data_IF_350422998336
#
_entry.id   IF_350422998336
#
_cell.length_a   1.000
_cell.length_b   1.000
_cell.length_c   1.000
_cell.angle_alpha   90.00
_cell.angle_beta   90.00
_cell.angle_gamma   90.00
#
_symmetry.space_group_name_H-M   'P 1'
#
loop_
_entity.id
_entity.type
_entity.pdbx_description
1 polymer ?
#
# COMPACT_ATOMS: atom_id res chain seq x y z
N UNK A 1 9.61 16.41 19.79
CA UNK A 1 8.86 15.83 20.50
C UNK A 1 8.44 14.09 20.64
N UNK A 2 8.73 13.78 21.22
CA UNK A 2 7.71 12.10 21.48
C UNK A 2 6.36 12.16 20.92
N UNK A 3 5.86 11.31 19.60
CA UNK A 3 5.07 11.55 19.62
C UNK A 3 4.25 11.14 20.47
N UNK A 4 2.93 11.21 20.79
CA UNK A 4 1.80 10.47 21.33
C UNK A 4 1.63 9.06 21.28
N UNK A 5 1.74 7.84 21.75
CA UNK A 5 1.38 6.17 21.44
C UNK A 5 -0.04 6.47 20.87
N UNK A 6 -0.07 6.00 19.43
CA UNK A 6 -1.37 6.01 19.16
C UNK A 6 -2.12 5.29 19.39
N UNK A 7 -3.42 5.68 19.83
CA UNK A 7 -4.57 4.57 20.03
C UNK A 7 -5.11 4.08 19.76
N UNK A 8 -5.97 2.81 18.62
CA UNK A 8 -6.28 2.07 18.12
C UNK A 8 -7.43 1.34 18.78
N UNK A 9 -8.31 1.61 17.89
CA UNK A 9 -9.49 0.18 18.83
C UNK A 9 -9.95 -1.19 17.94
N UNK A 10 -8.97 -2.08 18.75
CA UNK A 10 -9.17 -3.12 18.30
C UNK A 10 -9.87 -4.20 17.60
N UNK A 11 -10.21 -4.57 16.11
CA UNK A 11 -11.51 -5.61 15.88
C UNK A 11 -10.79 -6.64 15.09
N UNK A 12 -10.90 -7.63 16.55
CA UNK A 12 -10.06 -9.03 15.80
C UNK A 12 -11.11 -10.39 16.85
N UNK A 13 -10.73 -11.01 15.98
CA UNK A 13 -11.13 -12.33 16.06
C UNK A 13 -10.25 -13.33 17.03
N UNK A 14 -8.85 -12.53 17.14
CA UNK A 14 -7.63 -13.30 18.06
C UNK A 14 -7.57 -13.33 19.84
N UNK A 15 -7.68 -14.55 19.98
CA UNK A 15 -7.65 -15.44 21.46
C UNK A 15 -7.17 -13.83 22.35
N UNK A 16 -6.88 -14.21 23.42
CA UNK A 16 -6.49 -13.02 24.76
C UNK A 16 -5.39 -12.94 24.40
N UNK A 17 -4.91 -14.09 24.62
CA UNK A 17 -2.95 -14.29 24.49
C UNK A 17 -2.47 -14.19 23.05
N UNK A 18 -3.05 -14.21 21.79
CA UNK A 18 -2.85 -13.61 20.67
C UNK A 18 -2.44 -12.00 20.71
N UNK A 19 -4.09 -11.69 21.32
CA UNK A 19 -3.64 -10.14 21.46
C UNK A 19 -2.91 -9.48 22.04
N UNK A 20 -2.37 -10.01 23.29
CA UNK A 20 -1.56 -9.85 24.26
C UNK A 20 -0.12 -9.66 23.40
N UNK A 21 0.45 -10.26 22.75
CA UNK A 21 1.62 -10.89 21.91
C UNK A 21 1.52 -9.68 20.51
N UNK A 22 0.50 -9.73 19.93
CA UNK A 22 -0.18 -8.31 18.79
C UNK A 22 0.62 -7.34 19.49
N UNK A 23 -0.77 -6.65 20.62
CA UNK A 23 0.04 -5.23 21.20
C UNK A 23 1.14 -5.21 22.10
N UNK A 24 2.10 -6.19 22.14
CA UNK A 24 3.42 -5.99 22.61
C UNK A 24 4.60 -5.52 21.62
N UNK A 25 3.74 -6.37 20.16
CA UNK A 25 4.70 -6.20 18.62
C UNK A 25 4.37 -4.89 18.56
N UNK A 26 3.22 -4.33 18.30
CA UNK A 26 3.00 -2.92 17.88
C UNK A 26 3.18 -2.00 19.01
N UNK A 27 3.29 -2.53 20.45
CA UNK A 27 3.46 -1.20 21.23
C UNK A 27 5.08 -0.91 20.81
N UNK A 28 5.80 -1.59 20.37
CA UNK A 28 7.34 -1.15 20.41
C UNK A 28 7.75 -0.28 19.01
N UNK A 29 6.30 -0.23 18.22
CA UNK A 29 6.45 1.08 17.26
C UNK A 29 5.45 2.34 17.57
N UNK A 30 5.38 2.27 19.11
CA UNK A 30 4.22 3.17 19.32
C UNK A 30 3.21 3.09 19.04
N UNK A 31 2.24 1.98 18.96
CA UNK A 31 0.57 1.52 18.31
C UNK A 31 0.33 1.41 19.77
N UNK A 32 -0.38 1.98 20.30
CA UNK A 32 -1.37 1.08 21.44
C UNK A 32 -2.30 0.96 21.18
N UNK A 33 -2.65 -0.40 21.44
CA UNK A 33 -4.41 -0.93 21.72
C UNK A 33 -4.97 -0.59 22.32
N UNK A 34 -6.46 0.37 21.91
CA UNK A 34 -7.12 0.28 23.04
C UNK A 34 -8.78 1.12 22.77
N UNK A 35 -9.49 1.34 23.75
CA UNK A 35 -10.65 2.17 23.27
C UNK A 35 -9.98 3.35 22.92
N UNK A 36 -10.09 3.29 21.75
CA UNK A 36 -10.38 4.80 21.16
C UNK A 36 -11.95 5.32 20.65
N UNK A 37 -11.79 6.78 20.53
CA UNK A 37 -13.23 7.68 20.13
C UNK A 37 -13.48 6.60 19.27
N UNK A 38 -14.96 7.41 18.76
CA UNK A 38 -15.76 6.67 17.32
C UNK A 38 -15.27 7.12 16.24
N UNK A 39 -14.21 8.08 16.02
CA UNK A 39 -13.46 8.46 14.99
C UNK A 39 -12.11 8.16 14.49
N UNK A 40 -11.49 6.89 15.91
CA UNK A 40 -10.23 6.27 15.71
C UNK A 40 -10.25 5.48 14.41
N UNK A 41 -9.72 5.15 13.75
CA UNK A 41 -9.29 4.42 12.58
C UNK A 41 -9.70 2.36 13.20
N UNK A 42 -10.27 1.80 12.93
CA UNK A 42 -10.02 0.71 13.67
C UNK A 42 -9.11 0.21 12.65
N UNK A 43 -8.23 -0.93 13.71
CA UNK A 43 -7.63 -2.06 13.44
C UNK A 43 -8.35 -3.27 13.87
N UNK A 44 -7.88 -4.07 12.46
CA UNK A 44 -8.16 -5.15 12.36
C UNK A 44 -7.31 -6.15 12.41
N UNK A 45 -7.09 -7.30 13.13
CA UNK A 45 -5.89 -8.11 13.14
C UNK A 45 -6.57 -9.55 11.93
N UNK A 46 -6.30 -10.19 11.64
CA UNK A 46 -6.30 -11.41 10.39
C UNK A 46 -5.74 -12.33 10.11
N UNK A 47 -5.89 -13.42 9.84
CA UNK A 47 -4.75 -14.47 9.12
C UNK A 47 -4.38 -13.99 7.46
N UNK A 48 -4.83 -12.57 7.30
CA UNK A 48 -4.33 -11.97 6.27
C UNK A 48 -4.84 -12.38 4.79
N UNK A 49 -5.77 -13.28 4.74
CA UNK A 49 -6.64 -13.76 3.40
C UNK A 49 -7.95 -13.06 3.78
N UNK A 50 -7.77 -11.99 2.39
CA UNK A 50 -9.10 -10.95 2.09
C UNK A 50 -10.11 -12.01 2.03
N UNK A 51 -11.41 -11.47 1.96
CA UNK A 51 -12.87 -12.22 2.21
C UNK A 51 -13.90 -11.38 1.74
N UNK A 52 -14.85 -11.52 0.90
CA UNK A 52 -15.89 -9.99 0.94
C UNK A 52 -16.37 -9.33 2.23
N UNK A 53 -15.84 -10.07 3.89
CA UNK A 53 -16.58 -9.16 4.78
C UNK A 53 -15.06 -8.38 5.58
N UNK A 54 -14.49 -8.30 4.74
CA UNK A 54 -13.61 -7.57 4.76
C UNK A 54 -13.39 -5.90 4.45
N UNK A 55 -14.12 -6.48 2.94
CA UNK A 55 -14.48 -5.28 1.82
C UNK A 55 -15.74 -4.14 2.49
N UNK A 56 -16.55 -4.55 3.27
CA UNK A 56 -17.35 -3.86 4.74
C UNK A 56 -16.62 -3.50 5.53
N UNK A 57 -15.44 -3.81 6.01
CA UNK A 57 -14.77 -2.91 7.04
C UNK A 57 -14.10 -1.75 6.09
N UNK A 58 -13.60 -2.07 5.24
CA UNK A 58 -12.83 -0.84 4.65
C UNK A 58 -14.37 0.32 4.17
N UNK A 59 -15.37 0.06 3.85
CA UNK A 59 -16.17 1.01 3.68
C UNK A 59 -16.87 1.29 4.90
N UNK A 60 -16.45 1.57 6.24
CA UNK A 60 -16.35 2.25 7.32
C UNK A 60 -15.94 3.72 7.25
N UNK A 61 -16.08 4.56 8.22
CA UNK A 61 -15.40 5.82 8.15
C UNK A 61 -14.76 6.63 9.60
N UNK A 62 -13.83 6.33 9.83
CA UNK A 62 -13.06 6.43 8.67
C UNK A 62 -12.96 4.66 8.65
N UNK A 63 -11.90 4.51 7.30
CA UNK A 63 -11.86 3.20 6.79
C UNK A 63 -10.84 1.87 7.54
N UNK A 64 -11.49 0.99 7.98
CA UNK A 64 -10.54 -0.18 8.82
C UNK A 64 -9.06 -0.15 8.21
N UNK A 65 -7.96 -0.66 9.09
CA UNK A 65 -6.65 -0.55 8.52
C UNK A 65 -6.73 -2.67 8.72
N UNK A 66 -6.45 -3.11 7.91
CA UNK A 66 -6.81 -4.69 7.82
C UNK A 66 -4.81 -5.10 8.11
N UNK A 67 -4.68 -5.77 9.12
CA UNK A 67 -3.27 -6.04 9.34
C UNK A 67 -2.96 -7.79 9.81
N UNK A 68 -2.26 -8.37 8.71
CA UNK A 68 -1.96 -9.27 8.81
C UNK A 68 -1.36 -10.29 10.11
N UNK A 69 -1.84 -11.49 10.75
CA UNK A 69 -1.14 -12.13 11.63
C UNK A 69 -0.02 -12.97 11.05
N UNK A 70 0.73 -12.73 11.02
CA UNK A 70 1.91 -13.88 10.07
C UNK A 70 2.69 -14.70 11.27
N UNK A 71 2.87 -14.06 11.96
CA UNK A 71 4.30 -14.44 13.44
C UNK A 71 3.15 -15.40 13.37
N UNK A 72 4.25 -16.25 14.53
CA UNK A 72 3.52 -17.56 15.25
C UNK A 72 2.98 -17.07 16.13
N UNK A 73 1.99 -17.79 16.99
CA UNK A 73 0.86 -17.11 17.51
C UNK A 73 -0.37 -16.09 17.39
N UNK A 74 -0.36 -16.04 16.23
CA UNK A 74 -1.35 -14.96 15.44
C UNK A 74 -0.90 -13.26 16.15
N UNK A 75 0.26 -13.29 15.86
CA UNK A 75 1.13 -11.92 15.94
C UNK A 75 1.34 -11.17 14.64
N UNK A 76 1.29 -10.08 14.22
CA UNK A 76 2.05 -9.40 13.20
C UNK A 76 2.97 -9.37 12.94
N UNK A 77 4.05 -9.02 12.05
CA UNK A 77 5.41 -8.85 12.31
C UNK A 77 5.39 -7.57 12.16
N UNK A 78 7.06 -7.15 12.91
CA UNK A 78 7.62 -6.20 13.36
C UNK A 78 7.54 -5.31 12.32
N UNK A 79 8.04 -5.90 10.26
CA UNK A 79 7.75 -4.69 9.83
C UNK A 79 6.54 -3.99 9.47
N UNK A 80 6.01 -4.65 9.39
CA UNK A 80 4.27 -4.97 9.48
C UNK A 80 3.80 -3.28 10.98
N UNK A 81 4.01 -3.65 11.96
CA UNK A 81 3.69 -2.99 13.12
C UNK A 81 5.03 -1.39 12.57
N UNK A 82 5.53 -1.47 12.02
CA UNK A 82 6.87 -0.39 11.90
C UNK A 82 5.90 0.30 10.68
N UNK A 83 5.71 -0.47 9.42
CA UNK A 83 5.09 0.39 8.66
C UNK A 83 4.01 1.40 9.39
N UNK A 84 2.70 0.57 9.89
CA UNK A 84 1.40 0.85 10.57
C UNK A 84 1.40 2.23 11.08
N UNK A 85 2.91 2.00 12.63
CA UNK A 85 2.72 3.26 13.05
C UNK A 85 3.53 4.12 12.08
N UNK A 86 4.50 3.80 10.82
CA UNK A 86 4.93 5.18 9.87
C UNK A 86 3.65 5.70 9.42
N UNK A 87 2.88 4.95 9.04
CA UNK A 87 1.86 5.75 8.00
C UNK A 87 0.68 6.14 8.98
N UNK A 88 0.31 5.65 10.49
CA UNK A 88 -0.25 6.77 10.71
C UNK A 88 0.38 8.24 11.53
N UNK A 89 1.83 7.98 11.68
CA UNK A 89 2.39 9.73 12.22
C UNK A 89 2.91 10.63 11.50
N UNK A 90 2.04 10.02 9.78
CA UNK A 90 2.62 10.55 8.86
C UNK A 90 4.19 10.76 7.87
N UNK A 91 5.02 9.70 8.65
CA UNK A 91 6.31 9.66 8.78
C UNK A 91 6.48 8.61 7.13
N UNK A 92 7.57 8.93 6.89
CA UNK A 92 8.12 7.42 5.28
C UNK A 92 7.90 6.20 5.57
N UNK A 93 7.37 5.64 4.72
CA UNK A 93 6.40 4.58 4.85
C UNK A 93 7.95 3.60 4.66
N UNK A 94 8.88 3.92 3.39
CA UNK A 94 10.03 2.92 3.23
C UNK A 94 11.15 3.37 4.61
N UNK A 95 11.43 2.28 4.99
CA UNK A 95 12.47 2.01 6.34
C UNK A 95 13.39 3.24 6.76
N UNK A 96 13.38 3.83 7.30
CA UNK A 96 14.68 5.21 7.83
C UNK A 96 16.01 4.87 7.42
N UNK A 97 16.54 3.72 7.93
CA UNK A 97 17.95 3.08 7.72
C UNK A 97 17.87 2.55 6.10
N UNK A 98 17.02 2.43 5.35
CA UNK A 98 17.10 2.01 4.10
C UNK A 98 17.99 2.72 3.16
N UNK A 99 18.90 2.77 2.33
CA UNK A 99 19.40 2.97 0.85
C UNK A 99 18.46 3.23 0.12
N UNK A 100 17.27 4.98 -0.04
CA UNK A 100 16.30 4.77 -0.54
C UNK A 100 16.70 5.94 -2.13
N UNK A 101 16.49 4.97 -3.03
CA UNK A 101 16.60 5.82 -4.35
C UNK A 101 14.82 6.34 -4.26
N UNK A 102 15.50 7.35 -5.13
CA UNK A 102 14.13 8.13 -5.77
C UNK A 102 14.45 8.65 -7.41
N UNK A 103 13.28 8.65 -7.61
CA UNK A 103 13.37 9.18 -9.28
C UNK A 103 11.44 9.98 -9.43
N UNK A 104 12.00 11.75 -9.98
CA UNK A 104 10.86 12.13 -10.73
C UNK A 104 10.19 11.81 -11.77
N UNK A 105 9.38 11.44 -11.89
CA UNK A 105 8.46 11.00 -13.10
C UNK A 105 7.03 11.49 -13.50
N UNK A 106 7.70 11.55 -15.29
CA UNK A 106 6.87 12.75 -15.76
C UNK A 106 6.33 12.12 -16.99
N UNK A 107 6.82 10.53 -17.54
CA UNK A 107 6.53 9.82 -18.63
C UNK A 107 6.16 8.06 -18.38
N UNK A 108 5.68 7.69 -19.24
CA UNK A 108 5.23 5.63 -18.89
C UNK A 108 6.75 5.26 -18.68
N UNK A 109 7.41 5.92 -20.20
CA UNK A 109 8.72 5.35 -19.96
C UNK A 109 10.01 5.80 -18.73
N UNK A 110 9.69 6.69 -18.34
CA UNK A 110 10.13 6.43 -16.99
C UNK A 110 9.98 5.93 -15.71
N UNK A 111 8.60 5.84 -15.64
CA UNK A 111 8.13 4.28 -15.61
C UNK A 111 8.69 3.40 -15.48
N UNK A 112 8.86 2.70 -16.28
CA UNK A 112 9.36 1.49 -16.74
C UNK A 112 10.71 1.75 -16.69
N UNK A 113 11.31 2.64 -16.87
CA UNK A 113 12.92 2.73 -16.44
C UNK A 113 12.98 2.36 -15.07
N UNK A 114 12.56 2.56 -14.19
CA UNK A 114 12.29 2.97 -12.82
C UNK A 114 12.06 1.66 -11.67
N UNK A 115 10.91 1.02 -12.40
CA UNK A 115 10.41 -0.45 -12.56
C UNK A 115 12.22 -1.20 -12.58
N UNK A 116 12.54 -0.81 -13.94
CA UNK A 116 13.85 -1.97 -14.20
C UNK A 116 14.64 -1.61 -13.19
N UNK A 117 15.02 -0.30 -12.91
CA UNK A 117 16.14 -0.42 -11.55
C UNK A 117 16.06 -0.90 -10.12
N UNK A 118 14.61 -1.00 -10.14
CA UNK A 118 14.04 -0.91 -8.83
C UNK A 118 14.31 -2.96 -8.69
N UNK A 119 13.94 -3.05 -10.14
CA UNK A 119 14.14 -4.88 -10.16
C UNK A 119 15.38 -5.58 -10.09
N UNK A 120 16.57 -4.72 -10.45
CA UNK A 120 17.65 -5.02 -10.56
C UNK A 120 18.86 -4.56 -9.21
N UNK A 121 17.67 -3.81 -8.40
CA UNK A 121 18.69 -3.34 -6.82
C UNK A 121 17.88 -4.51 -6.31
N UNK A 122 16.90 -5.71 -6.46
CA UNK A 122 16.36 -6.55 -5.92
C UNK A 122 17.40 -7.74 -6.45
N UNK A 123 17.99 -8.06 -7.38
CA UNK A 123 18.85 -8.87 -7.48
C UNK A 123 20.34 -8.53 -7.19
N UNK A 124 20.43 -7.30 -7.22
CA UNK A 124 21.88 -7.27 -6.30
C UNK A 124 21.73 -7.52 -4.61
N UNK A 125 20.32 -7.39 -4.42
CA UNK A 125 20.16 -8.49 -3.26
C UNK A 125 20.22 -9.35 -2.76
N UNK A 126 20.17 -10.11 -3.74
CA UNK A 126 19.91 -11.54 -3.75
C UNK A 126 18.88 -12.39 -3.89
N UNK A 127 17.86 -10.94 -4.45
CA UNK A 127 16.17 -11.77 -4.32
C UNK A 127 15.93 -12.70 -5.82
N UNK A 128 15.43 -13.45 -5.93
CA UNK A 128 14.62 -14.48 -6.86
C UNK A 128 14.37 -12.91 -8.22
N UNK A 129 15.06 -14.11 -9.28
CA UNK A 129 14.12 -13.37 -10.16
C UNK A 129 12.50 -13.29 -10.55
N UNK A 130 11.63 -13.94 -9.95
CA UNK A 130 10.42 -13.70 -9.92
C UNK A 130 9.87 -12.22 -9.16
N UNK A 131 10.95 -12.29 -7.88
CA UNK A 131 10.64 -11.20 -7.07
C UNK A 131 10.53 -9.92 -7.75
N UNK A 132 11.58 -9.61 -8.06
CA UNK A 132 12.36 -8.55 -9.05
C UNK A 132 11.19 -8.02 -10.44
N UNK A 133 10.65 -9.58 -11.23
CA UNK A 133 9.70 -9.04 -11.98
C UNK A 133 8.42 -8.36 -11.68
N UNK A 134 7.96 -8.72 -9.93
CA UNK A 134 6.67 -8.61 -9.20
C UNK A 134 6.67 -7.00 -8.91
N UNK A 135 8.13 -6.97 -8.48
CA UNK A 135 8.88 -5.53 -8.19
C UNK A 135 8.54 -4.68 -9.19
N UNK A 136 8.67 -4.93 -10.64
CA UNK A 136 8.66 -3.74 -11.97
C UNK A 136 7.58 -4.06 -12.27
N UNK A 137 6.51 -4.85 -11.98
CA UNK A 137 5.09 -4.84 -12.39
C UNK A 137 4.27 -3.78 -11.27
N UNK A 138 5.14 -4.09 -9.57
CA UNK A 138 4.08 -2.80 -9.03
C UNK A 138 4.13 -1.68 -9.02
N UNK A 139 5.94 -1.53 -9.24
CA UNK A 139 6.57 0.10 -9.26
C UNK A 139 5.52 0.28 -10.79
N UNK A 140 5.58 -0.61 -12.33
CA UNK A 140 4.66 0.00 -13.33
C UNK A 140 3.70 0.26 -12.69
N UNK A 141 2.25 -0.13 -11.88
CA UNK A 141 1.39 -0.18 -11.83
C UNK A 141 0.64 0.85 -10.27
N UNK A 142 1.86 1.19 -9.80
CA UNK A 142 1.73 2.79 -8.68
C UNK A 142 2.32 3.89 -8.83
N UNK A 143 3.57 3.57 -10.17
CA UNK A 143 3.88 4.94 -11.03
C UNK A 143 2.55 5.05 -12.26
N UNK A 144 2.27 4.37 -12.51
CA UNK A 144 1.15 4.82 -13.57
C UNK A 144 0.08 5.69 -12.91
N UNK A 145 -0.43 5.01 -12.04
CA UNK A 145 -1.61 5.15 -11.03
C UNK A 145 -1.41 6.39 -10.81
N UNK A 146 -0.38 6.89 -10.28
CA UNK A 146 0.07 8.38 -9.84
C UNK A 146 0.27 9.45 -10.58
N UNK A 147 0.75 8.91 -11.73
CA UNK A 147 1.35 9.76 -13.05
C UNK A 147 0.41 10.09 -13.43
N UNK A 148 -1.10 9.24 -13.91
CA UNK A 148 -1.79 9.61 -14.93
C UNK A 148 -3.28 9.25 -14.70
N UNK A 149 -3.71 8.99 -12.96
CA UNK A 149 -4.97 8.81 -12.92
C UNK A 149 -4.94 10.09 -11.89
N UNK A 150 -4.14 9.95 -10.91
CA UNK A 150 -4.16 10.99 -9.62
C UNK A 150 -4.43 12.81 -10.66
N UNK A 151 -3.67 12.87 -11.68
CA UNK A 151 -4.06 14.77 -12.17
C UNK A 151 -5.19 15.05 -12.29
N UNK A 152 -5.27 15.59 -11.83
CA UNK A 152 -6.46 16.74 -11.73
C UNK A 152 -6.27 18.39 -12.45
N UNK A 153 -7.39 18.89 -13.53
CA UNK A 153 -7.49 20.22 -13.68
C UNK A 153 -7.80 21.20 -12.41
N UNK A 154 -8.59 22.50 -12.93
CA UNK A 154 -8.75 23.07 -11.68
C UNK A 154 -10.04 23.09 -11.84
N UNK A 155 -10.61 22.61 -12.13
CA UNK A 155 -12.56 21.90 -12.31
C UNK A 155 -12.42 20.71 -11.28
N UNK A 156 -11.64 19.64 -11.24
CA UNK A 156 -11.05 18.68 -10.61
C UNK A 156 -11.28 17.28 -11.32
N UNK A 157 -11.46 17.59 -12.69
CA UNK A 157 -11.50 16.31 -13.83
C UNK A 157 -10.32 16.04 -14.12
N UNK A 158 -10.63 14.50 -14.13
CA UNK A 158 -9.34 13.99 -14.50
C UNK A 158 -8.64 14.11 -15.91
N UNK A 159 -7.36 14.52 -15.77
CA UNK A 159 -6.42 14.93 -17.10
C UNK A 159 -6.10 14.43 -17.73
N UNK A 160 -5.76 12.61 -17.54
CA UNK A 160 -5.26 11.96 -18.49
C UNK A 160 -5.20 10.01 -18.26
N UNK A 161 -6.60 10.04 -17.24
CA UNK A 161 -7.15 8.92 -16.75
C UNK A 161 -7.97 8.31 -18.31
N UNK A 162 -8.61 8.83 -18.68
CA UNK A 162 -9.23 8.54 -19.72
C UNK A 162 -9.21 8.78 -21.10
N UNK A 163 -7.16 8.99 -21.88
CA UNK A 163 -6.34 8.89 -22.75
C UNK A 163 -4.96 8.17 -22.32
N UNK A 164 -4.98 7.65 -20.89
CA UNK A 164 -3.51 6.95 -21.15
C UNK A 164 -2.78 6.38 -22.15
N UNK A 165 -3.37 5.70 -23.29
CA UNK A 165 -2.94 4.91 -24.33
C UNK A 165 -1.73 6.08 -25.11
N UNK A 166 -2.48 7.83 -25.13
CA UNK A 166 -2.06 8.41 -26.06
C UNK A 166 -0.96 9.16 -25.31
N UNK A 167 -1.06 9.13 -23.70
CA UNK A 167 -0.56 10.29 -23.22
C UNK A 167 1.26 9.50 -22.93
N UNK A 168 2.00 10.92 -23.53
CA UNK A 168 4.25 10.16 -23.59
C UNK A 168 4.35 10.74 -22.61
N UNK A 169 3.70 12.12 -21.86
CA UNK A 169 4.37 12.94 -20.84
C UNK A 169 3.07 13.61 -20.69
N UNK A 170 3.68 14.06 -18.76
CA UNK A 170 2.79 14.66 -18.23
C UNK A 170 3.36 16.51 -17.87
N UNK A 171 2.37 17.13 -17.46
CA UNK A 171 3.22 18.44 -17.43
C UNK A 171 3.86 18.31 -15.66
N UNK A 172 4.96 19.48 -15.92
CA UNK A 172 6.10 19.72 -14.53
C UNK A 172 5.51 19.19 -13.45
N UNK A 173 4.04 19.71 -13.31
CA UNK A 173 3.61 20.05 -12.14
C UNK A 173 3.01 19.00 -11.72
N UNK A 174 2.20 18.02 -12.54
CA UNK A 174 1.75 16.52 -12.50
C UNK A 174 2.72 15.62 -12.33
N UNK A 175 3.74 16.06 -12.41
CA UNK A 175 4.93 14.75 -11.76
C UNK A 175 4.71 14.01 -10.88
N UNK A 176 5.04 12.62 -10.48
CA UNK A 176 4.88 12.26 -9.53
C UNK A 176 6.09 11.50 -8.96
N UNK A 177 6.58 11.30 -7.65
CA UNK A 177 7.40 10.51 -7.22
C UNK A 177 7.71 9.71 -7.04
N UNK A 178 8.83 8.59 -7.04
CA UNK A 178 9.22 6.94 -6.67
C UNK A 178 10.34 7.04 -6.10
N UNK A 179 10.04 6.58 -4.70
CA UNK A 179 10.83 5.63 -3.65
C UNK A 179 11.29 4.41 -4.06
N UNK A 180 12.42 3.77 -3.73
CA UNK A 180 12.50 2.21 -3.44
C UNK A 180 13.72 2.24 -2.87
N UNK A 181 13.80 1.12 -2.06
CA UNK A 181 15.09 0.59 -1.53
C UNK A 181 14.86 -1.12 -1.25
N UNK A 182 15.89 -1.65 -0.39
CA UNK A 182 15.74 -3.30 0.08
C UNK A 182 16.64 -3.16 0.88
N UNK A 183 15.55 -3.65 1.82
CA UNK A 183 15.70 -4.12 2.99
C UNK A 183 15.57 -5.03 4.09
N UNK A 184 15.99 -5.98 4.80
CA UNK A 184 15.56 -6.47 5.70
C UNK A 184 14.40 -7.78 4.96
N UNK A 185 15.05 -8.55 4.20
CA UNK A 185 15.06 -9.27 3.05
C UNK A 185 13.79 -8.71 1.82
N UNK A 186 13.15 -7.70 1.97
CA UNK A 186 12.04 -6.93 1.20
C UNK A 186 12.40 -5.83 0.21
N UNK A 187 11.75 -5.65 -0.78
CA UNK A 187 11.81 -4.53 -1.61
C UNK A 187 10.78 -3.28 -1.05
N UNK A 188 10.71 -2.72 -0.73
CA UNK A 188 9.82 -1.07 -0.28
C UNK A 188 10.08 0.10 -1.30
N UNK A 189 8.77 -0.15 -1.92
CA UNK A 189 8.30 1.01 -2.85
C UNK A 189 7.43 2.13 -2.29
N UNK A 190 7.77 2.94 -3.24
CA UNK A 190 6.49 4.31 -2.60
C UNK A 190 6.39 5.41 -4.09
N UNK A 191 5.09 5.65 -4.23
CA UNK A 191 4.85 6.10 -5.12
C UNK A 191 3.86 7.24 -4.42
N UNK A 192 4.43 8.73 -4.61
CA UNK A 192 3.26 10.02 -3.94
C UNK A 192 2.94 11.01 -5.31
N UNK A 193 2.00 11.16 -5.23
CA UNK A 193 1.41 11.97 -6.42
C UNK A 193 1.09 13.67 -5.10
N UNK A 194 0.49 14.47 -5.51
CA UNK A 194 0.53 15.97 -5.33
C UNK A 194 -1.51 16.04 -5.35
N UNK A 195 -2.31 15.36 -5.43
CA UNK A 195 -3.42 15.23 -5.65
C UNK A 195 -4.50 15.19 -5.08
N UNK A 196 -3.59 14.03 -3.87
CA UNK A 196 -4.49 13.65 -2.70
C UNK A 196 -5.93 12.85 -3.18
N UNK A 197 -6.14 12.40 -4.05
CA UNK A 197 -7.40 11.83 -4.98
C UNK A 197 -7.75 10.70 -4.41
N UNK A 198 -6.95 9.60 -4.02
CA UNK A 198 -7.22 8.20 -3.86
C UNK A 198 -8.49 8.15 -3.37
N UNK A 199 -9.60 7.39 -3.26
CA UNK A 199 -10.78 6.77 -2.35
C UNK A 199 -9.92 5.20 -2.02
N UNK A 200 -11.11 4.90 -1.21
CA UNK A 200 -10.79 3.93 -0.79
C UNK A 200 -11.71 3.01 -1.69
N UNK A 201 -12.99 3.06 -2.35
CA UNK A 201 -13.83 2.55 -3.07
C UNK A 201 -12.87 1.45 -4.11
N UNK A 202 -11.93 1.80 -5.20
CA UNK A 202 -10.94 0.81 -5.73
C UNK A 202 -10.60 -0.22 -4.76
N UNK A 203 -10.17 -0.39 -3.46
CA UNK A 203 -9.73 -1.00 -2.95
C UNK A 203 -10.82 -2.21 -2.60
N UNK A 204 -11.68 -1.37 -2.10
CA UNK A 204 -13.00 -2.06 -1.57
C UNK A 204 -13.87 -3.28 -2.54
N UNK A 205 -13.40 -2.89 -4.04
CA UNK A 205 -14.19 -3.51 -5.41
C UNK A 205 -13.02 -4.78 -5.31
N UNK A 206 -11.55 -4.43 -5.32
CA UNK A 206 -10.62 -5.66 -5.64
C UNK A 206 -10.58 -6.14 -4.11
N UNK A 207 -10.77 -6.19 -2.87
CA UNK A 207 -11.14 -6.86 -1.68
C UNK A 207 -12.24 -7.73 -2.21
N UNK A 208 -13.22 -7.07 -1.85
CA UNK A 208 -14.57 -7.57 -2.16
C UNK A 208 -14.87 -8.96 -3.77
N UNK A 209 -14.01 -8.88 -4.67
CA UNK A 209 -13.77 -9.81 -5.71
C UNK A 209 -12.43 -10.78 -5.36
N UNK A 210 -11.90 -10.60 -4.38
CA UNK A 210 -10.83 -11.52 -4.03
C UNK A 210 -10.94 -13.13 -3.95
N UNK A 211 -10.09 -13.85 -4.36
CA UNK A 211 -10.70 -15.12 -5.05
C UNK A 211 -11.49 -15.54 -6.27
N UNK A 212 -12.14 -14.88 -6.74
CA UNK A 212 -12.52 -14.49 -8.34
C UNK A 212 -11.48 -14.61 -8.94
N UNK A 213 -12.20 -15.37 -10.11
CA UNK A 213 -11.10 -14.92 -11.67
C UNK A 213 -11.37 -13.85 -12.00
N UNK A 214 -10.60 -13.35 -12.26
CA UNK A 214 -10.45 -11.68 -13.00
C UNK A 214 -11.41 -11.69 -14.17
N UNK A 215 -12.45 -11.38 -14.09
CA UNK A 215 -13.59 -10.57 -15.07
C UNK A 215 -12.94 -9.44 -15.67
N UNK A 216 -12.22 -9.59 -17.04
CA UNK A 216 -11.93 -8.59 -17.62
C UNK A 216 -12.91 -7.85 -17.82
N UNK A 217 -13.70 -6.45 -17.23
CA UNK A 217 -14.85 -5.63 -17.17
C UNK A 217 -14.34 -4.64 -18.41
N UNK A 218 -14.88 -5.03 -19.65
CA UNK A 218 -14.69 -4.08 -20.69
C UNK A 218 -15.45 -2.98 -21.27
N UNK A 219 -15.92 -2.64 -19.54
CA UNK A 219 -16.29 -1.12 -19.98
C UNK A 219 -15.38 0.21 -19.28
N UNK A 220 -14.39 -0.13 -19.54
CA UNK A 220 -13.69 1.09 -20.00
C UNK A 220 -12.79 1.27 -18.51
N UNK A 221 -12.42 0.64 -17.56
CA UNK A 221 -12.00 0.73 -16.26
C UNK A 221 -10.87 0.18 -15.96
N UNK A 222 -9.67 -0.10 -16.56
CA UNK A 222 -8.23 -0.34 -15.99
C UNK A 222 -7.83 -0.37 -14.64
N UNK A 223 -8.39 0.21 -13.97
CA UNK A 223 -7.89 0.33 -12.52
C UNK A 223 -7.94 -0.18 -11.24
N UNK A 224 -9.40 -1.58 -11.89
CA UNK A 224 -9.56 -2.07 -10.75
C UNK A 224 -8.14 -3.09 -11.18
N UNK A 225 -7.52 -3.74 -12.59
CA UNK A 225 -7.06 -4.74 -12.28
C UNK A 225 -5.59 -4.33 -12.50
N UNK A 226 -5.28 -3.14 -12.06
CA UNK A 226 -3.43 -2.63 -11.73
C UNK A 226 -3.49 -2.80 -10.18
N UNK A 227 -4.78 -2.44 -9.44
CA UNK A 227 -4.76 -2.63 -8.32
C UNK A 227 -4.88 -3.79 -7.41
N UNK A 228 -5.39 -4.60 -8.08
CA UNK A 228 -5.67 -6.31 -7.60
C UNK A 228 -3.80 -6.94 -8.20
N UNK A 229 -3.31 -6.45 -9.02
CA UNK A 229 -1.75 -6.92 -9.44
C UNK A 229 -0.88 -6.50 -8.27
N UNK A 230 -1.39 -4.98 -7.66
CA UNK A 230 -0.26 -4.56 -6.87
C UNK A 230 -0.78 -5.59 -5.65
N UNK A 231 -2.02 -5.66 -4.57
CA UNK A 231 -1.70 -6.60 -3.59
C UNK A 231 -1.72 -8.08 -4.02
N UNK A 232 -2.11 -8.71 -5.41
CA UNK A 232 -1.35 -10.32 -5.49
C UNK A 232 -0.07 -10.01 -5.14
N UNK A 233 0.72 -8.76 -5.69
CA UNK A 233 2.36 -9.18 -5.86
C UNK A 233 2.75 -8.10 -4.62
N UNK A 234 2.46 -7.52 -3.89
CA UNK A 234 2.75 -7.30 -2.72
C UNK A 234 2.59 -8.22 -1.10
N UNK A 235 3.39 -8.34 0.09
CA UNK A 235 2.53 -8.42 0.78
C UNK A 235 1.88 -7.87 1.98
N UNK A 236 2.27 -6.40 2.03
CA UNK A 236 1.35 -5.35 2.94
C UNK A 236 1.20 -3.79 1.49
N UNK A 237 0.35 -3.50 1.29
CA UNK A 237 -0.41 -2.27 0.98
C UNK A 237 -0.48 -0.92 1.82
N UNK A 238 0.16 -0.06 1.88
CA UNK A 238 -0.13 1.13 2.61
C UNK A 238 -0.49 2.11 2.26
N UNK A 239 -1.86 2.85 2.19
CA UNK A 239 -1.89 4.09 1.39
C UNK A 239 -2.65 5.53 2.33
N UNK A 240 -1.78 6.70 2.14
CA UNK A 240 -1.84 7.70 3.02
C UNK A 240 -2.75 8.66 2.03
N UNK A 241 -3.76 9.09 2.16
CA UNK A 241 -4.60 10.48 1.62
C UNK A 241 -4.32 11.76 2.21
N UNK A 242 -3.88 12.53 2.29
CA UNK A 242 -4.54 14.07 2.49
C UNK A 242 -4.92 14.48 1.45
N UNK A 243 -6.32 15.06 1.45
CA UNK A 243 -7.12 15.44 0.56
C UNK A 243 -7.14 16.67 0.02
N UNK A 244 -7.01 16.73 -1.42
CA UNK A 244 -6.35 17.31 -2.02
C UNK A 244 -5.09 18.12 -1.72
N UNK A 245 -4.37 17.29 -1.36
CA UNK A 245 -2.70 17.70 -1.13
C UNK A 245 -1.97 16.35 -1.74
N UNK A 246 -1.92 15.27 -1.58
CA UNK A 246 -0.99 14.50 -1.57
C UNK A 246 -1.88 13.22 -1.34
N UNK A 247 -1.05 11.80 -1.97
CA UNK A 247 -1.22 10.22 -2.34
C UNK A 247 -0.26 9.82 -2.05
N UNK A 248 0.08 9.04 -0.90
CA UNK A 248 1.85 8.32 -0.84
C UNK A 248 0.84 6.91 -0.51
N UNK A 249 1.43 6.15 -2.09
CA UNK A 249 1.09 4.35 -1.76
C UNK A 249 2.49 3.52 -1.80
N UNK A 250 2.44 3.05 -0.64
CA UNK A 250 3.58 2.36 -0.41
C UNK A 250 3.00 0.69 -0.18
N UNK A 251 4.49 -0.14 -0.98
CA UNK A 251 4.04 -1.53 -1.14
C UNK A 251 5.54 -2.06 -0.06
N UNK A 252 5.46 -2.97 0.45
CA UNK A 252 6.47 -4.18 0.81
C UNK A 252 5.89 -5.54 -0.18
N UNK A 253 7.54 -5.66 -1.01
CA UNK A 253 7.43 -7.02 -1.24
C UNK A 253 8.55 -8.38 -1.16
N UNK A 254 8.36 -8.92 -0.77
CA UNK A 254 9.65 -10.25 -0.55
C UNK A 254 10.13 -10.29 -1.40
N UNK A 255 11.47 -11.11 -0.94
CA UNK A 255 12.52 -10.63 -2.22
C UNK A 255 12.59 -12.53 -2.54
N UNK A 256 11.73 -13.33 -1.64
CA UNK A 256 11.75 -14.37 -1.89
C UNK A 256 10.69 -15.45 -3.34
N UNK A 257 10.89 -16.54 -3.20
CA UNK A 257 10.13 -17.43 -4.41
C UNK A 257 9.32 -18.18 -3.50
N UNK A 258 8.04 -17.48 -3.73
CA UNK A 258 7.23 -17.98 -3.30
C UNK A 258 5.94 -18.33 -4.18
N UNK A 259 6.07 -19.44 -4.67
CA UNK A 259 4.77 -20.56 -5.98
C UNK A 259 3.56 -20.31 -5.80
N UNK A 260 2.93 -19.56 -4.41
CA UNK A 260 1.96 -19.51 -4.05
C UNK A 260 1.19 -17.67 -3.55
N UNK A 261 1.74 -16.59 -4.08
CA UNK A 261 2.20 -15.42 -3.71
C UNK A 261 0.67 -14.80 -3.50
N UNK A 262 -0.66 -15.12 -4.03
CA UNK A 262 -1.90 -14.31 -4.27
C UNK A 262 -2.06 -15.08 -3.13
N UNK A 263 -1.85 -16.44 -2.51
CA UNK A 263 -2.65 -17.44 -0.89
C UNK A 263 -1.65 -16.88 0.49
N UNK A 264 -0.74 -16.03 0.08
CA UNK A 264 0.10 -15.47 1.06
C UNK A 264 -0.22 -14.23 2.63
N UNK A 265 -0.38 -14.51 3.25
CA UNK A 265 -0.78 -12.87 4.07
C UNK A 265 -0.57 -11.94 3.71
N UNK A 266 -1.58 -10.88 3.96
CA UNK A 266 -1.73 -9.33 2.90
C UNK A 266 -1.80 -8.63 4.03
N UNK A 267 -1.36 -7.47 4.20
CA UNK A 267 -1.89 -6.48 5.23
C UNK A 267 -2.34 -5.80 3.96
N UNK A 268 -3.51 -4.46 4.65
CA UNK A 268 -4.02 -3.29 3.57
C UNK A 268 -4.47 -2.40 4.65
N UNK A 269 -3.26 -1.58 4.36
CA UNK A 269 -4.06 -0.30 5.42
C UNK A 269 -4.05 1.06 4.83
N UNK A 270 -5.21 1.80 4.36
CA UNK A 270 -5.52 2.66 3.86
C UNK A 270 -6.19 3.80 5.16
N UNK A 271 -5.52 5.22 5.52
CA UNK A 271 -5.44 5.80 5.92
C UNK A 271 -5.83 7.75 5.16
N UNK A 272 -6.90 8.18 5.89
CA UNK A 272 -7.37 9.32 5.68
C UNK A 272 -6.81 10.28 6.44
N UNK A 273 -5.64 11.22 6.28
CA UNK A 273 -5.70 12.57 7.18
C UNK A 273 -6.41 13.22 6.95
N UNK A 274 -7.42 13.90 8.24
CA UNK A 274 -7.33 14.88 8.64
C UNK A 274 -6.74 16.21 8.21
N UNK A 275 -7.60 17.13 7.46
CA UNK A 275 -6.80 17.86 6.55
C UNK A 275 -7.42 19.70 7.41
#
# INVERSE_FOLDING_TARGET
MKDAPLKLTPDTTLTPEALEKASGVLARDGVLLGRGDDAAPHLVLFDGRFTPAHAALLERRPPALLLATRGEGGQPSAWEARLLGALLRGEPMIPREAATSVAWLGSVTEVTAAGERAAEAVLQAGGSRAAASRVADVVHEIGVNALLDAPVDAGGEPKYAHRRGQVQSVAEEDRCLLSWAVADGRAWLEATDRFGRLSVSPLVRVVKAWGEKAQVDASGGGAGLGLRRILEHSDAVAVRVTPGKRTQFACAVDLGDARRRAAQPKSLLFCLERG
#
